data_IF_318243590702
#
_entry.id   IF_318243590702
#
_cell.length_a   1.000
_cell.length_b   1.000
_cell.length_c   1.000
_cell.angle_alpha   90.00
_cell.angle_beta   90.00
_cell.angle_gamma   90.00
#
_symmetry.space_group_name_H-M   'P 1'
#
loop_
_entity.id
_entity.type
_entity.pdbx_description
1 polymer ?
#
# COMPACT_ATOMS: atom_id res chain seq x y z
N UNK A 1 13.31 -23.70 42.52
CA UNK A 1 13.73 -23.47 40.86
C UNK A 1 12.44 -23.19 40.01
N UNK A 2 11.31 -22.58 40.06
CA UNK A 2 10.51 -22.90 38.84
C UNK A 2 10.79 -22.52 37.75
N UNK A 3 10.97 -23.29 36.79
CA UNK A 3 11.58 -23.24 35.38
C UNK A 3 10.39 -22.25 34.43
N UNK A 4 10.51 -21.25 34.23
CA UNK A 4 9.61 -20.02 34.09
C UNK A 4 9.85 -20.71 32.59
N UNK A 5 8.66 -21.28 32.14
CA UNK A 5 9.01 -21.87 30.84
C UNK A 5 8.29 -20.51 29.78
N UNK A 6 9.10 -19.94 29.39
CA UNK A 6 9.27 -19.07 28.28
C UNK A 6 8.12 -19.72 27.12
N UNK A 7 7.29 -18.73 26.92
CA UNK A 7 6.08 -18.80 25.78
C UNK A 7 6.45 -18.44 24.74
N UNK A 8 7.05 -18.84 23.33
CA UNK A 8 7.38 -18.42 22.50
C UNK A 8 5.83 -17.78 21.25
N UNK A 9 6.00 -16.37 20.82
CA UNK A 9 4.70 -16.11 19.43
C UNK A 9 5.39 -17.03 18.68
N UNK A 10 4.58 -17.91 18.03
CA UNK A 10 4.99 -18.13 16.61
C UNK A 10 4.95 -17.03 15.49
N UNK A 11 5.49 -17.70 14.29
CA UNK A 11 5.56 -17.00 13.04
C UNK A 11 4.25 -16.59 12.22
N UNK A 12 3.60 -15.12 12.54
CA UNK A 12 2.66 -15.30 11.39
C UNK A 12 0.67 -14.98 12.27
N UNK A 13 1.22 -15.21 13.42
CA UNK A 13 0.00 -14.31 14.38
C UNK A 13 -0.85 -13.55 14.25
N UNK A 14 -2.30 -13.73 14.39
CA UNK A 14 -3.44 -12.71 13.69
C UNK A 14 -2.78 -10.76 14.12
N UNK A 15 -2.81 -11.45 15.26
CA UNK A 15 -2.67 -10.27 16.58
C UNK A 15 -1.12 -9.46 16.05
N UNK A 16 0.08 -10.13 15.60
CA UNK A 16 1.21 -9.32 14.92
C UNK A 16 0.91 -8.83 13.43
N UNK A 17 0.31 -9.68 12.73
CA UNK A 17 0.05 -9.29 11.56
C UNK A 17 -0.92 -7.75 11.66
N UNK A 18 -1.92 -7.79 12.34
CA UNK A 18 -2.37 -6.23 12.74
C UNK A 18 -1.71 -5.50 13.20
N UNK A 19 -1.16 -5.44 14.01
CA UNK A 19 -0.12 -4.40 14.98
C UNK A 19 1.12 -4.30 13.83
N UNK A 20 1.88 -4.97 12.86
CA UNK A 20 2.65 -4.45 11.61
C UNK A 20 2.02 -3.82 11.43
N UNK A 21 0.80 -3.37 10.55
CA UNK A 21 0.48 -2.66 9.63
C UNK A 21 0.37 -0.82 10.31
N UNK A 22 0.86 -0.85 10.98
CA UNK A 22 0.75 -0.01 11.79
C UNK A 22 2.47 0.33 12.23
N UNK A 23 2.99 0.02 12.53
CA UNK A 23 4.32 -0.37 13.60
C UNK A 23 5.53 -0.96 12.62
N UNK A 24 5.22 -2.13 11.62
CA UNK A 24 6.62 -2.77 10.64
C UNK A 24 6.43 -3.95 11.73
N UNK A 25 7.04 -5.19 11.73
CA UNK A 25 7.27 -6.45 12.58
C UNK A 25 7.75 -6.48 12.93
N UNK A 26 9.05 -5.59 13.60
CA UNK A 26 9.79 -6.58 14.51
C UNK A 26 9.34 -5.36 16.01
N UNK A 27 8.54 -3.93 15.69
CA UNK A 27 7.84 -3.70 17.19
C UNK A 27 6.41 -4.63 17.12
N UNK A 28 5.90 -4.76 16.13
CA UNK A 28 4.63 -5.57 16.47
C UNK A 28 4.84 -6.66 16.65
N UNK A 29 5.82 -7.66 16.98
CA UNK A 29 6.26 -8.52 17.90
C UNK A 29 6.24 -8.52 19.29
N UNK A 30 7.22 -7.64 19.15
CA UNK A 30 7.38 -7.24 20.73
C UNK A 30 6.12 -7.09 21.63
N UNK A 31 5.08 -6.07 20.95
CA UNK A 31 4.01 -5.72 21.33
C UNK A 31 2.91 -6.70 22.04
N UNK A 32 2.73 -7.17 20.74
CA UNK A 32 1.96 -9.06 20.39
C UNK A 32 2.23 -9.47 21.90
N UNK A 33 3.62 -9.72 22.19
CA UNK A 33 4.00 -10.95 23.29
C UNK A 33 3.65 -10.17 24.44
N UNK A 34 3.90 -9.09 24.89
CA UNK A 34 3.64 -7.65 25.93
C UNK A 34 2.22 -8.17 25.91
N UNK A 35 1.14 -7.82 25.60
CA UNK A 35 -0.32 -7.90 25.27
C UNK A 35 -0.52 -9.67 25.57
N UNK A 36 -0.42 -10.58 24.77
CA UNK A 36 -0.29 -11.85 25.39
C UNK A 36 0.24 -12.30 26.54
N UNK A 37 1.04 -11.98 27.23
CA UNK A 37 1.68 -12.05 27.95
C UNK A 37 0.84 -11.80 29.34
N UNK A 38 -0.06 -10.53 29.40
CA UNK A 38 -0.51 -9.64 30.24
C UNK A 38 -1.61 -10.06 30.42
N UNK A 39 -1.88 -10.91 29.61
CA UNK A 39 -3.37 -11.63 29.76
C UNK A 39 -3.07 -13.17 30.52
N UNK A 40 -1.81 -13.59 30.17
CA UNK A 40 -1.60 -14.68 31.32
C UNK A 40 -0.72 -15.28 32.49
N UNK A 41 -0.05 -14.33 32.38
CA UNK A 41 0.90 -13.48 33.48
C UNK A 41 0.99 -12.61 33.95
N UNK A 42 0.89 -12.18 35.27
CA UNK A 42 1.33 -11.03 36.12
C UNK A 42 2.54 -10.70 35.94
N UNK A 43 3.99 -11.43 35.87
CA UNK A 43 4.89 -11.17 36.12
C UNK A 43 5.26 -10.53 35.29
N UNK A 44 6.77 -9.37 35.58
CA UNK A 44 6.70 -8.61 34.63
C UNK A 44 7.66 -9.14 33.52
N UNK A 45 7.38 -8.33 32.41
CA UNK A 45 8.11 -8.83 31.23
C UNK A 45 9.33 -8.39 30.65
N UNK A 46 10.75 -8.88 31.13
CA UNK A 46 11.93 -8.42 30.88
C UNK A 46 12.63 -8.66 29.74
N UNK A 47 14.15 -8.17 29.98
CA UNK A 47 14.43 -8.35 28.51
C UNK A 47 14.28 -9.54 27.93
N UNK A 48 14.93 -10.39 28.56
CA UNK A 48 15.01 -12.40 28.32
C UNK A 48 13.83 -12.92 27.73
N UNK A 49 12.61 -11.73 28.74
CA UNK A 49 11.47 -12.54 28.10
C UNK A 49 11.09 -12.46 26.79
N UNK A 50 11.26 -11.16 26.49
CA UNK A 50 11.52 -10.55 24.55
C UNK A 50 12.38 -11.25 24.16
N UNK A 51 13.72 -11.79 24.37
CA UNK A 51 14.50 -12.44 23.28
C UNK A 51 13.97 -13.71 23.17
N UNK A 52 13.47 -14.81 24.21
CA UNK A 52 13.66 -15.85 24.20
C UNK A 52 11.81 -16.34 23.60
N UNK A 53 10.83 -15.26 23.64
CA UNK A 53 9.63 -15.29 23.50
C UNK A 53 9.07 -14.62 21.83
N UNK A 54 9.89 -13.50 21.69
CA UNK A 54 9.78 -13.01 20.26
C UNK A 54 10.87 -13.89 19.22
N UNK A 55 12.18 -14.03 19.40
CA UNK A 55 12.84 -14.86 18.86
C UNK A 55 13.75 -13.85 17.99
N UNK A 56 13.54 -12.47 18.41
CA UNK A 56 14.59 -11.18 17.94
C UNK A 56 15.66 -10.92 18.83
N UNK A 57 16.29 -10.53 17.90
CA UNK A 57 17.90 -10.38 18.87
C UNK A 57 18.37 -9.19 19.77
N UNK A 58 18.51 -8.78 20.44
CA UNK A 58 18.87 -7.73 21.72
C UNK A 58 19.07 -6.19 20.82
N UNK A 59 19.68 -6.18 19.77
CA UNK A 59 19.38 -4.96 19.34
C UNK A 59 17.89 -4.36 18.74
N UNK A 60 17.63 -5.22 18.45
CA UNK A 60 16.13 -5.10 17.54
C UNK A 60 15.30 -5.27 18.70
N UNK A 61 15.25 -5.75 19.87
CA UNK A 61 14.51 -5.63 21.00
C UNK A 61 14.90 -4.32 21.54
N UNK A 62 15.74 -4.03 21.65
CA UNK A 62 16.07 -2.30 22.32
C UNK A 62 15.32 -1.15 21.04
N UNK A 63 15.50 -1.41 19.82
CA UNK A 63 15.34 -0.58 18.95
C UNK A 63 13.46 -0.63 18.95
N UNK A 64 12.73 -1.96 18.73
CA UNK A 64 11.42 -1.82 19.59
C UNK A 64 10.67 -1.49 20.71
N UNK A 65 11.35 -1.86 21.50
CA UNK A 65 10.94 -0.99 23.00
C UNK A 65 10.89 0.63 23.00
N UNK A 66 12.36 0.78 22.57
CA UNK A 66 12.25 2.62 22.55
C UNK A 66 11.26 2.87 21.67
N UNK A 67 11.12 2.59 20.71
CA UNK A 67 9.92 3.20 19.59
C UNK A 67 8.41 3.16 20.47
N UNK A 68 8.23 2.15 20.98
CA UNK A 68 6.84 1.91 21.52
C UNK A 68 6.83 2.49 22.90
N UNK A 69 7.87 3.19 23.78
CA UNK A 69 7.84 3.72 24.67
C UNK A 69 7.91 5.47 23.96
N UNK A 70 8.09 5.19 22.93
CA UNK A 70 8.34 7.02 22.43
C UNK A 70 7.14 6.80 22.23
N UNK A 71 6.37 6.17 21.25
CA UNK A 71 4.96 6.35 20.71
C UNK A 71 3.71 6.21 21.83
N UNK A 72 4.10 5.31 23.25
CA UNK A 72 3.41 6.02 24.64
C UNK A 72 2.52 4.38 23.77
N UNK A 73 2.65 3.41 23.40
CA UNK A 73 2.20 1.73 23.47
C UNK A 73 2.54 1.03 24.77
N UNK A 74 3.72 1.20 24.80
CA UNK A 74 4.20 0.72 26.58
C UNK A 74 4.47 1.32 27.35
N UNK A 75 4.70 0.73 28.85
CA UNK A 75 5.54 1.99 29.72
C UNK A 75 6.75 0.54 30.40
N UNK A 76 7.28 1.39 31.36
CA UNK A 76 8.75 0.75 31.67
C UNK A 76 8.60 0.77 33.33
N UNK A 77 8.94 -0.49 33.57
CA UNK A 77 9.07 -0.51 34.96
C UNK A 77 10.54 -0.83 35.46
N UNK A 78 11.14 -0.22 37.06
CA UNK A 78 12.49 -0.64 37.10
C UNK A 78 12.54 -1.22 38.64
N UNK A 79 12.63 -2.87 38.15
CA UNK A 79 12.50 -4.06 38.92
C UNK A 79 13.43 -3.96 39.62
N UNK A 80 13.69 -3.59 41.16
CA UNK A 80 14.87 -3.99 42.08
C UNK A 80 14.77 -5.20 42.70
N UNK A 81 15.59 -6.30 42.90
CA UNK A 81 15.77 -7.35 43.35
C UNK A 81 16.94 -6.80 44.56
N UNK A 82 16.50 -7.77 45.61
CA UNK A 82 17.49 -7.50 46.78
C UNK A 82 18.54 -8.02 46.86
N UNK A 83 19.41 -8.35 45.61
CA UNK A 83 20.78 -9.11 45.14
C UNK A 83 21.09 -7.50 45.01
N UNK A 84 22.64 -7.46 45.08
CA UNK A 84 23.82 -6.84 44.13
C UNK A 84 24.26 -6.63 43.15
N UNK A 85 23.14 -5.88 41.93
CA UNK A 85 23.21 -5.60 40.75
C UNK A 85 22.35 -4.34 40.07
N UNK A 86 22.56 -4.15 38.36
CA UNK A 86 22.06 -2.93 38.16
C UNK A 86 20.00 -3.46 38.30
N UNK A 87 19.51 -2.75 38.49
CA UNK A 87 17.86 -2.68 38.16
C UNK A 87 17.58 -3.66 36.68
N UNK A 88 16.99 -4.66 36.97
CA UNK A 88 15.88 -5.10 35.69
C UNK A 88 15.07 -4.51 35.18
N UNK A 89 15.03 -3.63 33.62
CA UNK A 89 13.87 -3.25 33.10
C UNK A 89 12.96 -4.37 32.66
N UNK A 90 11.40 -3.68 32.70
CA UNK A 90 10.72 -4.53 32.68
C UNK A 90 9.42 -3.55 31.74
N UNK A 91 8.73 -4.23 31.14
CA UNK A 91 7.76 -3.52 29.90
C UNK A 91 6.45 -4.31 30.29
N UNK A 92 5.44 -3.05 29.87
CA UNK A 92 3.89 -3.82 30.26
C UNK A 92 3.13 -2.96 29.28
N UNK A 93 2.42 -3.16 28.19
CA UNK A 93 1.09 -2.46 27.59
C UNK A 93 0.88 -1.23 28.59
N UNK A 94 0.22 -0.42 27.47
CA UNK A 94 -0.56 0.59 28.43
C UNK A 94 -2.24 0.33 28.54
N UNK A 95 -2.52 -0.61 27.17
CA UNK A 95 -4.05 -0.68 27.45
C UNK A 95 -4.34 -2.40 26.54
N UNK A 96 -6.09 -2.88 26.57
CA UNK A 96 -5.55 -3.73 26.02
C UNK A 96 -5.64 -4.41 24.73
N UNK A 97 -5.84 -5.55 24.31
CA UNK A 97 -5.89 -5.24 22.51
C UNK A 97 -6.16 -4.32 21.49
N UNK A 98 -7.72 -4.15 21.75
CA UNK A 98 -8.18 -3.81 20.92
C UNK A 98 -8.10 -1.89 20.77
N UNK A 99 -7.69 -1.46 22.05
CA UNK A 99 -7.07 -0.24 22.43
C UNK A 99 -5.72 0.26 22.17
N UNK A 100 -5.29 -1.09 22.17
CA UNK A 100 -3.94 -1.07 21.45
C UNK A 100 -3.37 -0.78 20.32
N UNK A 101 -4.45 -1.74 19.22
CA UNK A 101 -4.17 -1.62 17.78
C UNK A 101 -5.69 -0.33 16.87
N UNK A 102 -6.07 0.43 17.68
CA UNK A 102 -6.56 1.71 17.29
C UNK A 102 -5.85 2.87 17.65
N UNK A 103 -4.92 2.45 19.06
CA UNK A 103 -4.01 3.66 19.15
C UNK A 103 -2.67 3.21 18.20
N UNK A 104 -2.35 2.23 17.68
CA UNK A 104 -1.58 1.92 16.46
C UNK A 104 -1.88 2.63 15.85
N UNK A 105 -2.72 2.00 15.00
CA UNK A 105 -3.22 2.99 13.53
C UNK A 105 -3.74 4.64 13.75
N UNK A 106 -4.05 4.95 14.79
CA UNK A 106 -4.28 6.54 14.73
C UNK A 106 -2.77 7.40 14.93
N UNK A 107 -2.13 7.01 15.94
CA UNK A 107 -0.46 7.38 15.77
C UNK A 107 0.22 6.83 14.42
N UNK A 108 0.26 6.06 13.43
CA UNK A 108 0.45 5.68 12.35
C UNK A 108 0.01 6.44 11.17
N UNK A 109 -1.53 7.01 11.13
CA UNK A 109 -2.00 7.91 10.30
C UNK A 109 -1.53 9.24 10.42
N UNK A 110 -0.94 9.88 11.72
CA UNK A 110 -0.12 11.09 11.61
C UNK A 110 1.11 10.43 11.41
N UNK A 111 1.66 9.52 11.59
CA UNK A 111 3.09 9.37 11.27
C UNK A 111 3.19 9.20 9.38
N UNK A 112 2.20 8.82 9.15
CA UNK A 112 1.72 8.88 7.39
C UNK A 112 1.99 9.99 6.68
N UNK A 113 0.85 11.78 7.61
CA UNK A 113 1.09 12.49 6.51
C UNK A 113 2.49 13.37 7.70
N UNK A 114 2.56 13.27 8.27
CA UNK A 114 4.51 13.93 8.92
C UNK A 114 5.32 12.98 7.73
N UNK A 115 5.06 12.14 7.50
CA UNK A 115 6.62 11.65 6.66
C UNK A 115 5.93 12.29 4.66
N UNK A 116 4.84 12.42 4.71
CA UNK A 116 4.03 13.15 3.11
C UNK A 116 4.56 14.41 2.73
N UNK A 117 4.19 15.48 4.04
CA UNK A 117 5.21 16.78 4.37
C UNK A 117 6.59 17.02 4.21
N UNK A 118 7.21 15.30 4.36
CA UNK A 118 8.38 15.61 5.04
C UNK A 118 9.06 15.34 3.92
N UNK A 119 8.64 14.30 2.91
CA UNK A 119 9.01 13.94 1.41
C UNK A 119 9.12 14.90 0.69
N UNK A 120 7.78 15.46 0.82
CA UNK A 120 7.48 16.47 -0.66
C UNK A 120 7.33 17.89 -0.09
N UNK A 121 8.16 18.58 1.20
CA UNK A 121 8.47 19.49 1.49
C UNK A 121 7.47 20.90 1.86
N UNK A 122 6.76 20.56 2.62
CA UNK A 122 5.50 21.10 2.94
C UNK A 122 5.49 21.08 4.20
N UNK A 123 5.25 22.34 5.11
CA UNK A 123 4.96 22.34 6.45
C UNK A 123 3.84 22.46 7.26
N UNK A 124 4.05 21.61 8.52
CA UNK A 124 3.04 21.38 8.74
C UNK A 124 2.27 22.75 9.40
N UNK A 125 0.73 22.96 9.29
CA UNK A 125 -0.14 23.95 9.77
C UNK A 125 -0.95 23.62 10.41
N UNK A 126 -1.36 24.74 11.78
CA UNK A 126 -1.47 24.66 12.98
C UNK A 126 -3.31 24.38 12.88
N UNK A 127 -3.90 24.55 11.87
CA UNK A 127 -5.31 24.76 11.28
C UNK A 127 -5.59 23.38 11.03
N UNK A 128 -6.44 22.58 11.44
CA UNK A 128 -6.99 21.10 11.23
C UNK A 128 -8.49 21.39 11.54
N UNK A 129 -9.34 21.59 10.92
CA UNK A 129 -10.68 21.69 10.52
C UNK A 129 -11.01 20.19 11.33
N UNK A 130 -12.05 19.83 12.00
CA UNK A 130 -12.48 18.34 12.70
C UNK A 130 -14.11 18.27 11.49
N UNK A 131 -13.88 17.60 10.77
CA UNK A 131 -15.01 17.25 9.74
C UNK A 131 -15.02 15.60 9.69
N UNK A 132 -16.41 15.19 10.40
CA UNK A 132 -16.25 13.81 9.96
C UNK A 132 -16.43 13.40 8.10
N UNK A 133 -16.96 14.26 7.48
CA UNK A 133 -16.97 13.88 6.22
C UNK A 133 -15.81 13.79 5.42
N UNK A 134 -15.53 12.64 4.44
CA UNK A 134 -14.54 12.59 3.33
C UNK A 134 -14.99 11.88 2.34
N UNK A 135 -14.44 12.18 1.35
CA UNK A 135 -15.00 11.76 -0.32
C UNK A 135 -13.43 11.26 -0.67
N UNK A 136 -13.54 9.71 -1.19
CA UNK A 136 -12.51 9.08 -1.67
C UNK A 136 -12.54 9.01 -3.03
N UNK A 137 -11.45 9.67 -3.87
CA UNK A 137 -12.23 9.21 -5.72
C UNK A 137 -10.87 7.67 -5.62
N UNK A 138 -12.29 6.78 -6.60
CA UNK A 138 -10.73 5.73 -7.11
C UNK A 138 -11.01 6.09 -8.57
N UNK A 139 -8.97 5.57 -8.46
CA UNK A 139 -8.92 5.33 -10.11
C UNK A 139 -9.50 4.46 -11.06
N UNK A 140 -10.78 3.40 -10.48
CA UNK A 140 -10.62 2.74 -11.19
C UNK A 140 -12.25 2.39 -11.10
N UNK A 141 -13.54 0.93 -11.65
CA UNK A 141 -14.20 0.97 -10.74
C UNK A 141 -14.00 -0.31 -10.02
N UNK A 142 -14.57 -0.44 -8.62
CA UNK A 142 -14.29 -1.65 -7.85
C UNK A 142 -13.96 -2.66 -7.89
N UNK A 143 -12.38 -2.97 -7.43
CA UNK A 143 -12.25 -4.22 -7.62
C UNK A 143 -11.54 -4.94 -6.88
N UNK A 144 -10.57 -6.08 -6.81
CA UNK A 144 -9.65 -6.38 -5.70
C UNK A 144 -8.85 -5.67 -5.32
N UNK A 145 -7.77 -4.34 -6.24
CA UNK A 145 -6.91 -3.58 -5.38
C UNK A 145 -7.53 -2.18 -4.65
N UNK A 146 -8.76 -2.31 -4.46
CA UNK A 146 -9.39 -1.66 -3.73
C UNK A 146 -10.15 -1.70 -2.25
N UNK A 147 -9.91 -3.28 -1.99
CA UNK A 147 -10.20 -4.12 -0.99
C UNK A 147 -10.13 -3.40 0.71
N UNK A 148 -8.33 -2.98 0.40
CA UNK A 148 -8.59 -1.91 2.09
C UNK A 148 -9.33 -1.30 2.14
N UNK A 149 -9.99 -0.49 1.34
CA UNK A 149 -10.87 0.86 1.83
C UNK A 149 -12.63 -0.23 1.86
N UNK A 150 -12.63 -1.38 1.37
CA UNK A 150 -14.16 -1.83 1.51
C UNK A 150 -13.88 -2.63 2.86
N UNK A 151 -12.84 -3.35 3.25
CA UNK A 151 -12.73 -3.61 4.60
C UNK A 151 -12.93 -2.71 5.54
N UNK A 152 -12.34 -1.51 5.68
CA UNK A 152 -12.20 -0.47 6.10
C UNK A 152 -13.82 -0.21 6.07
N UNK A 153 -14.97 -0.18 5.13
CA UNK A 153 -15.85 -0.11 5.49
C UNK A 153 -16.71 -1.27 6.10
N UNK A 154 -16.67 -2.38 5.95
CA UNK A 154 -16.81 -3.58 6.34
C UNK A 154 -16.37 -4.26 7.75
N UNK A 155 -15.76 -3.31 8.00
CA UNK A 155 -15.19 -3.37 9.95
C UNK A 155 -15.22 -2.34 10.56
N UNK A 156 -16.10 -1.46 9.88
CA UNK A 156 -16.69 0.13 10.62
C UNK A 156 -15.45 0.86 11.34
N UNK A 157 -13.90 0.77 10.76
CA UNK A 157 -13.03 1.51 10.44
C UNK A 157 -13.41 2.98 10.63
N UNK A 158 -13.90 3.00 9.71
CA UNK A 158 -14.11 4.87 9.42
C UNK A 158 -15.11 5.38 10.61
N UNK A 159 -16.09 4.46 10.80
CA UNK A 159 -16.91 4.80 12.33
C UNK A 159 -16.04 5.18 13.81
N UNK A 160 -15.30 4.31 13.54
CA UNK A 160 -14.40 4.00 14.75
C UNK A 160 -13.81 4.93 14.58
N UNK A 161 -13.40 5.62 13.93
CA UNK A 161 -12.24 6.92 13.93
C UNK A 161 -13.22 8.26 13.68
N UNK A 162 -14.22 8.14 13.80
CA UNK A 162 -15.35 9.29 13.56
C UNK A 162 -15.63 10.16 12.08
N UNK A 163 -15.29 8.99 10.97
CA UNK A 163 -15.49 9.33 10.09
C UNK A 163 -16.64 8.79 8.80
N UNK A 164 -17.10 9.88 8.10
CA UNK A 164 -18.59 9.29 7.34
C UNK A 164 -17.74 9.27 5.53
N UNK A 165 -17.14 8.11 5.22
CA UNK A 165 -16.30 7.93 3.74
C UNK A 165 -17.54 7.63 3.18
N UNK A 166 -17.42 8.37 1.65
CA UNK A 166 -17.73 8.60 0.32
C UNK A 166 -16.95 7.87 -0.34
N UNK A 167 -17.31 6.74 -0.99
CA UNK A 167 -16.64 5.99 -2.33
C UNK A 167 -17.35 6.18 -3.48
N UNK A 168 -16.87 7.54 -4.48
CA UNK A 168 -16.68 7.26 -5.70
C UNK A 168 -15.86 7.21 -6.51
N UNK A 169 -16.03 6.31 -7.91
CA UNK A 169 -15.31 5.67 -8.65
C UNK A 169 -15.05 6.82 -10.04
N UNK A 170 -13.32 6.87 -10.85
CA UNK A 170 -13.44 7.45 -11.93
C UNK A 170 -12.78 6.63 -12.47
N UNK A 171 -12.84 6.39 -14.53
CA UNK A 171 -12.38 5.66 -15.04
C UNK A 171 -10.76 6.23 -15.47
N UNK A 172 -9.93 6.32 -14.55
CA UNK A 172 -7.86 6.66 -14.97
C UNK A 172 -8.00 7.77 -13.81
N UNK A 173 -6.78 7.04 -13.10
CA UNK A 173 -6.19 8.05 -12.46
C UNK A 173 -6.09 9.64 -12.38
N UNK A 174 -5.75 10.25 -14.18
CA UNK A 174 -6.19 11.54 -14.24
C UNK A 174 -7.31 12.18 -13.98
N UNK A 175 -8.44 11.23 -14.15
CA UNK A 175 -9.76 11.54 -13.70
C UNK A 175 -10.43 11.76 -12.34
N UNK A 176 -9.56 11.08 -11.65
CA UNK A 176 -9.79 10.63 -9.81
C UNK A 176 -8.80 12.13 -9.52
N UNK A 177 -7.62 12.46 -9.92
CA UNK A 177 -6.60 13.53 -9.52
C UNK A 177 -7.36 14.86 -9.77
N UNK A 178 -8.33 14.64 -10.93
CA UNK A 178 -8.83 16.09 -10.92
C UNK A 178 -10.33 16.51 -10.02
N UNK A 179 -10.71 15.56 -9.36
CA UNK A 179 -11.55 15.08 -8.15
C UNK A 179 -11.08 16.10 -7.34
N UNK A 180 -9.93 15.49 -6.83
CA UNK A 180 -9.04 16.72 -5.80
C UNK A 180 -8.64 18.23 -6.09
N UNK A 181 -8.25 18.22 -7.25
CA UNK A 181 -8.08 19.72 -8.02
C UNK A 181 -9.03 20.36 -7.82
N UNK A 182 -10.48 20.24 -8.33
CA UNK A 182 -11.55 20.77 -8.11
C UNK A 182 -12.32 20.76 -6.75
N UNK A 183 -11.65 19.80 -5.52
CA UNK A 183 -12.43 20.01 -4.17
C UNK A 183 -13.78 19.03 -3.98
N UNK A 184 -13.77 18.49 -5.40
CA UNK A 184 -15.21 17.18 -5.29
C UNK A 184 -14.52 16.07 -4.45
N UNK A 185 -13.54 15.85 -4.42
CA UNK A 185 -13.21 14.81 -3.35
C UNK A 185 -11.88 15.23 -2.96
N UNK A 186 -11.69 14.59 -1.69
CA UNK A 186 -10.47 14.92 -0.68
C UNK A 186 -9.53 13.91 -0.59
N UNK A 187 -9.96 12.66 -1.12
CA UNK A 187 -9.00 11.89 -1.70
C UNK A 187 -8.38 11.04 -2.79
N UNK A 188 -7.82 11.01 -3.26
CA UNK A 188 -7.85 10.26 -4.98
C UNK A 188 -6.81 9.06 -5.01
N UNK A 189 -7.40 8.28 -5.30
CA UNK A 189 -6.56 7.00 -5.39
C UNK A 189 -5.86 7.57 -6.95
N UNK A 190 -4.68 6.82 -7.05
CA UNK A 190 -3.99 7.57 -8.67
C UNK A 190 -2.15 6.40 -8.62
N UNK A 191 -1.91 6.32 -9.75
CA UNK A 191 -1.04 5.52 -10.32
C UNK A 191 0.33 6.48 -9.71
N UNK A 192 1.63 6.03 -9.43
CA UNK A 192 2.77 7.07 -9.09
C UNK A 192 3.18 8.13 -10.18
N UNK A 193 3.27 7.02 -11.32
CA UNK A 193 3.81 8.19 -12.47
C UNK A 193 2.85 8.89 -12.88
N UNK A 194 1.83 9.06 -12.71
CA UNK A 194 0.58 9.96 -13.69
C UNK A 194 0.57 11.26 -12.10
N UNK A 195 0.79 10.67 -10.77
CA UNK A 195 0.87 12.06 -9.94
C UNK A 195 1.87 12.55 -10.23
N UNK A 196 3.56 11.83 -10.20
CA UNK A 196 4.77 12.91 -10.82
C UNK A 196 4.42 13.59 -11.96
N UNK A 197 3.68 13.31 -13.23
CA UNK A 197 3.67 13.97 -14.07
C UNK A 197 2.51 15.18 -13.68
N UNK A 198 1.23 14.90 -13.46
CA UNK A 198 0.33 15.74 -12.46
C UNK A 198 0.95 17.45 -12.05
N UNK A 199 2.28 16.52 -10.70
CA UNK A 199 2.83 17.88 -10.27
C UNK A 199 4.11 18.58 -11.39
N UNK A 200 4.33 17.77 -11.97
CA UNK A 200 5.52 18.63 -13.12
C UNK A 200 4.85 19.47 -13.73
N UNK A 201 3.15 19.65 -14.19
CA UNK A 201 2.44 20.19 -14.53
C UNK A 201 2.12 21.14 -14.05
N UNK A 202 2.57 21.16 -12.41
CA UNK A 202 2.17 22.48 -11.76
C UNK A 202 0.66 22.30 -10.79
N UNK A 203 0.35 21.35 -10.34
CA UNK A 203 -0.97 20.59 -10.00
C UNK A 203 -0.33 20.58 -8.54
N UNK A 204 -0.70 21.11 -7.67
CA UNK A 204 -1.08 21.27 -6.18
C UNK A 204 -1.09 20.14 -5.23
N UNK A 205 -0.56 18.36 -5.63
CA UNK A 205 -1.48 17.79 -5.01
C UNK A 205 0.10 17.19 -4.49
N UNK A 206 0.14 16.10 -3.41
CA UNK A 206 1.04 15.22 -2.62
C UNK A 206 0.03 13.99 -2.45
N UNK A 207 1.22 13.03 -2.71
CA UNK A 207 1.33 11.27 -2.49
C UNK A 207 0.91 11.24 -0.71
N UNK A 208 0.15 10.79 -0.11
CA UNK A 208 0.62 10.47 0.90
C UNK A 208 0.92 9.07 1.73
N UNK A 209 0.21 8.14 0.86
CA UNK A 209 0.41 6.67 1.47
C UNK A 209 0.39 5.80 -0.21
N UNK A 210 2.01 4.65 -0.48
CA UNK A 210 1.39 4.50 -1.54
C UNK A 210 0.27 2.99 -0.81
N UNK A 211 -0.92 2.74 -1.79
CA UNK A 211 -1.54 1.28 -1.32
C UNK A 211 -1.15 0.17 -1.66
N UNK A 212 0.16 -0.05 -2.59
CA UNK A 212 0.91 -0.82 -3.02
C UNK A 212 2.45 -0.44 -3.46
N UNK A 213 3.06 -0.90 -2.65
CA UNK A 213 4.67 -0.86 -2.62
C UNK A 213 5.00 -0.99 -4.21
N UNK A 214 4.62 -1.40 -4.61
CA UNK A 214 5.29 -2.00 -6.42
C UNK A 214 4.33 -2.18 -7.25
N UNK A 215 4.25 -1.46 -8.07
CA UNK A 215 3.60 -1.29 -9.49
C UNK A 215 2.88 -2.35 -10.08
N UNK A 216 1.71 -2.69 -10.24
CA UNK A 216 0.69 -3.47 -10.91
C UNK A 216 0.07 -3.92 -12.34
N UNK A 217 1.38 -2.84 -13.14
CA UNK A 217 1.22 -2.51 -14.51
C UNK A 217 2.57 -3.84 -15.08
N UNK A 218 1.56 -4.08 -16.24
CA UNK A 218 2.62 -5.75 -16.76
C UNK A 218 2.30 -5.07 -18.19
N UNK A 219 2.84 -5.74 -19.22
CA UNK A 219 3.33 -6.01 -20.25
C UNK A 219 2.81 -7.49 -20.47
N UNK A 220 1.69 -7.48 -21.27
CA UNK A 220 0.86 -9.11 -21.63
C UNK A 220 0.90 -9.43 -22.93
N UNK A 221 0.87 -10.62 -23.15
CA UNK A 221 -0.09 -11.14 -24.42
C UNK A 221 -0.41 -12.77 -24.72
N UNK A 222 -1.14 -13.08 -24.91
CA UNK A 222 -1.35 -14.47 -25.44
C UNK A 222 -1.16 -15.23 -26.50
N UNK A 223 -0.50 -16.56 -25.69
CA UNK A 223 0.93 -17.19 -26.62
C UNK A 223 0.31 -17.37 -27.69
N UNK A 224 -0.60 -17.79 -28.48
CA UNK A 224 -1.18 -17.92 -29.50
C UNK A 224 -0.73 -16.83 -30.68
N UNK A 225 -1.34 -15.35 -30.09
CA UNK A 225 -0.89 -14.49 -31.03
C UNK A 225 0.51 -14.26 -30.90
N UNK A 226 1.34 -14.46 -29.47
CA UNK A 226 2.59 -13.91 -29.64
C UNK A 226 3.51 -14.93 -30.54
N UNK A 227 2.87 -16.19 -30.53
CA UNK A 227 3.62 -17.44 -31.59
C UNK A 227 4.82 -17.64 -30.74
N UNK A 228 4.89 -17.25 -29.60
CA UNK A 228 6.07 -18.06 -28.64
C UNK A 228 5.76 -17.26 -26.97
N UNK A 229 6.75 -18.20 -25.65
CA UNK A 229 6.43 -17.70 -24.55
C UNK A 229 7.23 -16.19 -24.63
N UNK A 230 6.68 -15.08 -24.28
CA UNK A 230 7.12 -13.77 -23.75
C UNK A 230 7.77 -13.74 -22.33
N UNK A 231 9.14 -13.60 -22.79
CA UNK A 231 9.77 -13.88 -21.32
C UNK A 231 11.15 -12.70 -21.48
N UNK A 232 11.12 -11.39 -22.17
CA UNK A 232 12.30 -10.38 -22.20
C UNK A 232 11.68 -9.06 -23.15
N UNK A 233 12.23 -8.09 -22.85
CA UNK A 233 11.55 -7.06 -23.07
C UNK A 233 12.09 -7.20 -24.74
N UNK A 234 12.97 -7.58 -25.20
CA UNK A 234 13.99 -7.61 -26.16
C UNK A 234 12.64 -8.49 -27.71
N UNK A 235 11.84 -8.77 -27.02
CA UNK A 235 11.47 -10.06 -28.03
C UNK A 235 9.94 -8.84 -28.48
N UNK A 236 9.99 -7.31 -27.85
CA UNK A 236 9.08 -6.57 -28.04
C UNK A 236 9.01 -6.05 -29.68
N UNK A 237 10.80 -5.92 -29.85
CA UNK A 237 10.77 -5.21 -31.24
C UNK A 237 10.60 -5.80 -32.34
N UNK A 238 9.93 -4.48 -32.97
CA UNK A 238 8.74 -4.72 -34.06
C UNK A 238 7.50 -5.17 -33.76
N UNK A 239 7.29 -5.53 -32.99
CA UNK A 239 5.39 -5.63 -32.56
C UNK A 239 4.93 -4.62 -32.08
N UNK A 240 3.36 -4.74 -32.14
CA UNK A 240 2.46 -3.85 -32.26
C UNK A 240 1.71 -3.73 -31.13
N UNK A 241 1.72 -2.83 -30.14
CA UNK A 241 1.66 -3.12 -28.38
C UNK A 241 0.64 -1.97 -28.31
N UNK A 242 -0.51 -2.98 -28.18
CA UNK A 242 -1.99 -1.93 -27.86
C UNK A 242 -2.07 -1.08 -25.99
N UNK A 243 -1.94 0.30 -26.03
CA UNK A 243 -1.79 0.89 -24.54
C UNK A 243 -2.90 1.66 -24.55
N UNK A 244 -3.75 1.82 -23.60
CA UNK A 244 -4.83 2.95 -23.32
C UNK A 244 -4.49 3.94 -23.52
N UNK A 245 -4.71 5.14 -24.00
CA UNK A 245 -4.86 6.56 -24.32
C UNK A 245 -4.95 7.12 -22.54
N UNK A 246 -4.01 8.21 -22.07
CA UNK A 246 -4.14 8.73 -21.54
C UNK A 246 -4.47 8.27 -19.58
N UNK A 247 -3.59 6.65 -19.50
CA UNK A 247 -3.34 5.70 -18.68
C UNK A 247 -2.32 5.66 -18.21
N UNK A 248 -2.11 5.15 -16.42
CA UNK A 248 -0.66 5.14 -16.12
C UNK A 248 -0.26 3.82 -16.91
N UNK A 249 -0.73 2.94 -17.31
CA UNK A 249 -0.11 1.37 -17.71
C UNK A 249 0.59 1.92 -19.24
N UNK A 250 -0.16 2.97 -20.19
CA UNK A 250 0.65 3.31 -21.22
C UNK A 250 1.89 4.26 -20.30
N UNK A 251 1.80 5.40 -19.75
CA UNK A 251 3.09 6.17 -19.20
C UNK A 251 4.00 5.01 -19.04
N UNK A 252 3.57 3.55 -17.90
CA UNK A 252 4.98 3.03 -17.26
C UNK A 252 5.03 2.26 -18.90
N UNK A 253 4.35 1.52 -19.50
CA UNK A 253 4.62 0.41 -20.62
C UNK A 253 5.66 1.90 -21.90
N UNK A 254 5.50 2.99 -21.77
CA UNK A 254 6.39 3.75 -22.50
C UNK A 254 7.96 4.04 -21.58
N UNK A 255 7.81 4.06 -20.66
CA UNK A 255 8.80 4.30 -19.66
C UNK A 255 9.46 2.72 -19.89
N UNK A 256 9.51 1.68 -19.92
CA UNK A 256 9.87 0.53 -20.07
C UNK A 256 10.37 -0.32 -21.61
N UNK A 257 9.58 0.69 -22.32
CA UNK A 257 9.77 0.74 -23.86
C UNK A 257 11.32 2.01 -24.29
N UNK A 258 11.75 3.14 -23.51
CA UNK A 258 12.22 4.07 -23.67
C UNK A 258 13.30 3.55 -23.33
N UNK A 259 13.60 2.80 -22.76
CA UNK A 259 15.24 2.19 -22.24
C UNK A 259 15.56 0.89 -23.12
N UNK A 260 14.77 0.77 -24.22
CA UNK A 260 15.64 -0.52 -24.90
C UNK A 260 15.69 0.58 -26.61
N UNK A 261 16.91 -0.31 -27.37
CA UNK A 261 17.21 0.18 -28.14
C UNK A 261 16.92 -0.02 -29.43
N UNK A 262 15.41 0.25 -29.23
CA UNK A 262 14.39 -0.22 -30.25
C UNK A 262 12.73 0.86 -30.13
N UNK A 263 12.99 1.63 -29.50
CA UNK A 263 11.90 2.34 -28.90
C UNK A 263 11.02 3.03 -29.82
N UNK A 264 12.05 3.55 -31.17
CA UNK A 264 11.42 3.67 -32.25
C UNK A 264 10.85 2.80 -32.90
N UNK A 265 11.29 2.04 -33.07
CA UNK A 265 10.60 0.32 -34.20
C UNK A 265 9.26 -0.55 -33.40
N UNK A 266 8.81 0.27 -32.55
CA UNK A 266 7.60 -0.12 -31.60
C UNK A 266 5.98 0.57 -32.34
N UNK A 267 5.28 -0.03 -33.03
CA UNK A 267 3.92 0.37 -32.97
C UNK A 267 2.66 0.65 -32.06
N UNK A 268 3.05 1.43 -31.30
CA UNK A 268 2.09 1.75 -30.39
C UNK A 268 0.74 2.06 -30.83
N UNK A 269 -0.51 1.26 -30.44
CA UNK A 269 -1.67 1.37 -31.13
C UNK A 269 -2.39 1.88 -29.51
N UNK A 270 -3.76 3.14 -30.23
CA UNK A 270 -4.52 3.57 -29.30
C UNK A 270 -5.21 2.60 -28.76
N UNK A 271 -5.76 2.15 -27.55
CA UNK A 271 -6.74 1.11 -27.67
C UNK A 271 -7.80 2.21 -26.78
N UNK A 272 -8.69 2.39 -27.28
CA UNK A 272 -9.83 3.01 -26.32
C UNK A 272 -10.58 2.01 -24.97
N UNK A 273 -9.91 1.61 -24.71
CA UNK A 273 -10.14 0.61 -23.10
C UNK A 273 -10.53 -0.71 -23.87
N UNK A 274 -10.02 -0.61 -25.08
CA UNK A 274 -10.33 -2.21 -25.79
C UNK A 274 -8.90 -3.11 -26.06
N UNK A 275 -7.53 -2.78 -24.87
CA UNK A 275 -6.82 -4.16 -25.19
C UNK A 275 -6.96 -4.70 -25.30
N UNK A 276 -7.64 -5.27 -23.92
CA UNK A 276 -7.70 -7.08 -24.30
C UNK A 276 -8.38 -7.66 -25.86
N UNK A 277 -9.41 -7.15 -26.01
CA UNK A 277 -9.99 -7.36 -27.44
C UNK A 277 -9.12 -6.87 -28.07
N UNK A 278 -8.48 -6.15 -28.38
CA UNK A 278 -7.41 -5.67 -29.75
C UNK A 278 -6.18 -7.11 -29.49
N UNK A 279 -6.02 -7.56 -28.58
CA UNK A 279 -5.05 -8.66 -28.55
C UNK A 279 -5.47 -9.86 -29.09
N UNK A 280 -7.14 -10.42 -28.37
CA UNK A 280 -7.64 -11.20 -28.60
C UNK A 280 -7.62 -11.96 -30.04
N UNK A 281 -8.03 -10.56 -30.62
CA UNK A 281 -8.22 -10.21 -32.43
C UNK A 281 -6.80 -10.37 -33.42
N UNK A 282 -5.76 -10.25 -32.22
CA UNK A 282 -4.80 -10.12 -33.48
C UNK A 282 -4.26 -8.95 -33.75
N UNK A 283 -5.21 -7.80 -33.27
CA UNK A 283 -4.80 -6.50 -33.67
C UNK A 283 -3.70 -5.63 -32.93
N UNK A 284 -3.41 -6.27 -31.92
CA UNK A 284 -2.24 -5.73 -31.23
C UNK A 284 -1.05 -7.10 -30.83
N UNK A 285 0.00 -7.28 -30.71
CA UNK A 285 0.91 -8.41 -30.39
C UNK A 285 1.25 -8.56 -29.15
N UNK A 286 1.05 -7.47 -28.52
CA UNK A 286 1.10 -7.58 -26.67
C UNK A 286 0.12 -6.23 -26.60
N UNK A 287 -0.08 -6.39 -24.79
CA UNK A 287 -0.70 -4.89 -25.07
C UNK A 287 -0.25 -4.41 -23.48
N UNK A 288 -0.48 -3.34 -22.54
CA UNK A 288 -0.12 -2.56 -21.47
C UNK A 288 -1.24 -3.07 -20.64
N UNK A 289 -1.40 -3.83 -19.05
CA UNK A 289 -2.59 -3.82 -18.40
C UNK A 289 -1.94 -3.87 -17.14
N UNK A 290 -2.87 -3.93 -15.95
CA UNK A 290 -2.79 -4.07 -14.97
C UNK A 290 -2.29 -5.91 -14.24
N UNK A 291 -2.13 -6.36 -13.81
CA UNK A 291 -1.60 -7.52 -13.34
C UNK A 291 -2.73 -8.58 -13.01
N UNK A 292 -3.70 -8.04 -12.46
CA UNK A 292 -5.15 -9.07 -12.77
C UNK A 292 -5.70 -9.02 -14.40
N UNK A 293 -5.58 -8.24 -15.32
CA UNK A 293 -5.78 -8.51 -16.79
C UNK A 293 -5.56 -9.76 -17.64
N UNK A 294 -3.97 -10.50 -17.22
CA UNK A 294 -3.74 -11.60 -17.30
C UNK A 294 -5.00 -13.09 -17.19
N UNK A 295 -4.87 -12.88 -15.33
CA UNK A 295 -5.90 -14.07 -14.79
C UNK A 295 -7.33 -14.07 -15.35
N UNK A 296 -7.81 -12.71 -15.78
CA UNK A 296 -9.19 -13.10 -16.86
C UNK A 296 -8.96 -13.42 -18.15
N UNK A 297 -7.78 -13.44 -18.85
CA UNK A 297 -7.46 -13.79 -19.69
C UNK A 297 -7.14 -16.12 -19.99
N UNK A 298 -6.47 -16.28 -18.67
CA UNK A 298 -6.02 -17.57 -17.93
C UNK A 298 -7.41 -18.38 -17.88
N UNK A 299 -8.50 -17.93 -17.22
CA UNK A 299 -9.83 -18.26 -16.81
C UNK A 299 -10.62 -18.54 -18.14
N UNK A 300 -10.19 -18.13 -19.28
CA UNK A 300 -11.01 -18.22 -20.79
C UNK A 300 -10.00 -19.70 -21.05
N UNK A 301 -9.61 -19.94 -20.68
CA UNK A 301 -8.41 -21.07 -21.25
C UNK A 301 -7.30 -20.57 -22.08
N UNK A 302 -6.87 -19.54 -22.01
CA UNK A 302 -6.04 -18.98 -22.52
C UNK A 302 -4.18 -19.14 -21.97
N UNK A 303 -3.24 -19.01 -23.23
CA UNK A 303 -2.67 -19.10 -22.47
C UNK A 303 -1.48 -17.93 -22.27
N UNK A 304 -1.51 -17.38 -21.17
CA UNK A 304 -0.85 -15.86 -21.06
C UNK A 304 0.40 -15.48 -20.44
N UNK A 305 1.06 -15.14 -20.67
CA UNK A 305 2.64 -14.24 -20.68
C UNK A 305 2.89 -12.68 -20.35
N UNK A 306 3.23 -12.99 -19.19
CA UNK A 306 3.28 -11.00 -19.23
C UNK A 306 4.64 -10.90 -18.29
N UNK A 307 4.78 -10.00 -18.41
CA UNK A 307 6.38 -8.91 -18.23
C UNK A 307 5.95 -7.73 -17.21
N UNK A 308 6.69 -8.18 -15.82
CA UNK A 308 6.06 -6.84 -15.05
C UNK A 308 6.76 -6.31 -14.95
N UNK A 309 6.33 -4.50 -15.42
CA UNK A 309 7.17 -3.08 -15.09
C UNK A 309 8.11 -3.23 -14.02
N UNK A 310 7.48 -3.71 -12.57
CA UNK A 310 8.19 -3.29 -11.73
C UNK A 310 9.50 -4.38 -11.31
N UNK A 311 9.63 -5.45 -12.32
CA UNK A 311 10.86 -6.25 -11.92
C UNK A 311 12.08 -5.39 -12.87
N UNK A 312 12.11 -4.03 -13.44
CA UNK A 312 12.90 -3.38 -13.93
C UNK A 312 12.88 -2.00 -13.42
N UNK A 313 12.06 -1.52 -12.64
CA UNK A 313 11.50 -0.24 -12.05
C UNK A 313 11.00 -0.37 -10.25
N UNK A 314 11.63 0.05 -9.85
CA UNK A 314 11.19 0.14 -8.41
C UNK A 314 10.67 1.31 -8.34
N UNK A 315 8.87 0.53 -8.41
CA UNK A 315 7.99 2.25 -9.28
C UNK A 315 6.81 1.41 -8.45
N UNK A 316 6.20 2.43 -7.01
CA UNK A 316 5.05 2.77 -6.35
C UNK A 316 3.77 2.26 -7.43
N UNK A 317 2.82 1.33 -6.50
CA UNK A 317 1.58 1.16 -6.87
C UNK A 317 0.58 2.37 -7.10
N UNK A 318 -0.72 1.97 -7.38
CA UNK A 318 -1.36 3.33 -6.84
C UNK A 318 -1.21 3.77 -5.56
N UNK A 319 -1.13 5.03 -5.55
CA UNK A 319 -1.22 5.80 -4.40
C UNK A 319 -2.11 6.63 -4.06
N UNK A 320 -2.65 7.16 -2.48
CA UNK A 320 -3.46 8.64 -2.04
C UNK A 320 -2.66 9.66 -1.97
N UNK A 321 -3.86 10.11 -2.88
CA UNK A 321 -2.71 11.75 -3.13
C UNK A 321 -4.06 12.41 -2.69
N UNK A 322 -3.60 13.52 -1.84
CA UNK A 322 -4.37 14.49 -1.77
C UNK A 322 -4.14 15.98 -2.26
N UNK A 323 -4.90 17.09 -2.28
CA UNK A 323 -4.54 18.47 -2.82
C UNK A 323 -3.92 19.29 -1.29
N UNK A 324 -2.60 20.05 -1.50
CA UNK A 324 -1.91 20.33 -0.52
C UNK A 324 -2.48 21.15 0.38
N UNK A 325 -3.76 21.93 0.08
CA UNK A 325 -4.59 22.92 1.16
C UNK A 325 -5.68 21.50 1.71
N UNK A 326 -5.57 20.67 1.53
CA UNK A 326 -6.17 19.65 2.21
C UNK A 326 -5.46 18.67 3.37
N UNK A 327 -4.20 18.83 3.20
CA UNK A 327 -2.87 18.90 4.35
C UNK A 327 -2.83 20.08 5.07
N UNK A 328 -3.43 21.21 4.56
CA UNK A 328 -3.11 22.54 5.55
C UNK A 328 -4.27 22.90 6.20
N UNK A 329 -5.33 22.15 6.10
CA UNK A 329 -7.21 22.52 6.72
C UNK A 329 -7.63 21.57 7.03
N UNK A 330 -7.20 19.85 6.91
CA UNK A 330 -8.00 18.67 6.64
C UNK A 330 -6.99 17.77 7.79
N UNK A 331 -5.80 17.80 7.78
CA UNK A 331 -4.69 17.11 8.26
C UNK A 331 -5.53 16.37 9.57
N UNK A 332 -6.28 16.27 10.41
CA UNK A 332 -6.84 15.88 11.46
C UNK A 332 -7.95 14.70 10.79
N UNK A 333 -8.76 14.83 9.88
CA UNK A 333 -9.26 14.35 9.03
C UNK A 333 -8.75 13.12 8.48
N UNK A 334 -7.84 13.66 7.71
CA UNK A 334 -6.61 12.98 6.94
C UNK A 334 -5.39 11.89 7.54
N UNK A 335 -5.50 12.22 8.82
CA UNK A 335 -4.90 11.68 9.94
C UNK A 335 -5.83 10.32 10.34
N UNK A 336 -7.02 10.43 10.68
CA UNK A 336 -8.05 9.29 10.88
C UNK A 336 -8.44 8.70 9.53
N UNK A 337 -8.18 9.40 8.55
CA UNK A 337 -8.68 8.27 7.18
C UNK A 337 -7.51 7.24 7.14
N UNK A 338 -6.33 7.73 7.19
CA UNK A 338 -5.03 6.77 6.95
C UNK A 338 -4.99 5.97 8.12
N UNK A 339 -5.33 5.86 9.38
CA UNK A 339 -5.44 5.22 10.77
C UNK A 339 -6.68 4.24 10.13
N UNK A 340 -8.02 4.97 9.37
CA UNK A 340 -9.06 3.75 9.46
C UNK A 340 -8.32 2.58 8.18
N UNK A 341 -8.01 3.25 7.08
CA UNK A 341 -7.51 2.59 5.97
C UNK A 341 -6.25 1.60 6.42
N UNK A 342 -5.29 2.37 7.30
CA UNK A 342 -4.66 0.75 7.97
C UNK A 342 -5.69 -0.33 7.88
N UNK A 343 -6.19 0.10 9.62
CA UNK A 343 -7.21 -1.32 9.38
C UNK A 343 -7.79 -2.08 8.47
N UNK A 344 -8.26 -1.32 7.43
CA UNK A 344 -9.11 -1.88 6.75
C UNK A 344 -8.31 -2.88 5.27
N UNK A 345 -6.45 -2.18 5.71
CA UNK A 345 -5.66 -2.89 5.16
C UNK A 345 -5.16 -4.60 6.00
N UNK A 346 -5.05 -4.02 7.23
CA UNK A 346 -4.78 -5.02 7.95
C UNK A 346 -6.05 -6.36 7.95
N UNK A 347 -6.96 -5.63 8.17
CA UNK A 347 -8.37 -6.88 8.02
C UNK A 347 -8.11 -7.80 6.68
N UNK A 348 -8.39 -6.52 5.36
CA UNK A 348 -8.04 -7.57 3.92
C UNK A 348 -7.27 -8.42 4.12
N UNK A 349 -6.37 -7.94 4.87
CA UNK A 349 -4.65 -9.21 4.78
C UNK A 349 -4.68 -10.39 5.09
N UNK A 350 -5.45 -10.12 6.39
CA UNK A 350 -6.10 -11.66 7.45
C UNK A 350 -7.31 -12.23 6.63
N UNK A 351 -8.10 -11.50 6.35
CA UNK A 351 -9.66 -12.41 5.42
C UNK A 351 -10.03 -11.37 5.22
N UNK A 352 -9.92 -11.50 3.13
CA UNK A 352 -10.05 -10.31 2.40
C UNK A 352 -11.51 -10.59 2.01
N UNK A 353 -13.03 -11.27 2.62
CA UNK A 353 -14.23 -11.91 2.38
C UNK A 353 -15.24 -10.76 3.03
N UNK A 354 -14.94 -10.36 3.71
CA UNK A 354 -15.97 -9.07 3.88
C UNK A 354 -15.86 -7.84 3.32
N UNK A 355 -14.72 -7.71 2.27
CA UNK A 355 -13.76 -6.50 1.36
C UNK A 355 -14.53 -7.18 0.41
N UNK A 356 -14.76 -8.53 0.03
CA UNK A 356 -15.12 -8.92 -1.59
C UNK A 356 -16.60 -8.91 -1.38
N UNK A 357 -17.14 -8.86 -0.60
CA UNK A 357 -18.19 -8.85 -0.49
C UNK A 357 -19.08 -7.46 -0.88
N UNK A 358 -18.13 -6.81 0.10
CA UNK A 358 -18.79 -5.04 -0.39
C UNK A 358 -18.22 -4.89 -1.52
N UNK A 359 -17.54 -5.15 -2.40
CA UNK A 359 -17.03 -4.87 -3.43
C UNK A 359 -17.98 -5.67 -4.59
N UNK A 360 -18.26 -7.12 -4.51
CA UNK A 360 -19.07 -7.65 -5.49
C UNK A 360 -21.10 -6.83 -5.30
N UNK A 361 -21.01 -6.25 -4.58
CA UNK A 361 -22.26 -6.12 -4.36
C UNK A 361 -22.25 -4.15 -4.93
N UNK A 362 -20.99 -3.78 -5.60
CA UNK A 362 -20.83 -2.94 -6.80
C UNK A 362 -20.22 -2.98 -7.45
N UNK A 363 -19.84 -4.10 -8.01
CA UNK A 363 -19.19 -4.42 -9.76
C UNK A 363 -19.70 -5.80 -10.04
N UNK A 364 -19.56 -6.05 -11.35
CA UNK A 364 -19.43 -7.02 -11.49
C UNK A 364 -18.71 -8.33 -11.06
N UNK A 365 -18.02 -8.28 -10.74
CA UNK A 365 -17.26 -9.20 -9.92
C UNK A 365 -17.65 -10.29 -9.26
N UNK A 366 -17.34 -11.75 -8.77
CA UNK A 366 -17.63 -12.79 -7.87
C UNK A 366 -16.51 -12.57 -7.02
N UNK A 367 -17.06 -12.49 -5.41
CA UNK A 367 -16.24 -12.40 -4.48
C UNK A 367 -15.03 -13.41 -4.15
N UNK A 368 -15.45 -14.71 -4.75
CA UNK A 368 -14.34 -15.44 -5.00
C UNK A 368 -13.02 -15.18 -5.53
N UNK A 369 -13.34 -14.71 -6.76
CA UNK A 369 -12.57 -13.49 -7.78
C UNK A 369 -11.91 -12.89 -6.92
N UNK A 370 -12.57 -11.66 -6.24
CA UNK A 370 -12.02 -10.80 -5.61
C UNK A 370 -11.34 -10.75 -4.81
N UNK A 371 -11.42 -12.31 -3.41
CA UNK A 371 -10.72 -12.33 -2.68
C UNK A 371 -8.98 -12.89 -3.08
N UNK A 372 -9.14 -13.97 -3.82
CA UNK A 372 -7.75 -14.58 -4.97
C UNK A 372 -6.78 -13.69 -5.07
N UNK A 373 -7.16 -12.59 -5.95
CA UNK A 373 -7.12 -11.54 -6.72
C UNK A 373 -6.49 -10.71 -5.65
N UNK A 374 -7.03 -10.16 -4.86
CA UNK A 374 -6.64 -9.11 -3.89
C UNK A 374 -5.23 -9.97 -3.10
N UNK A 375 -5.60 -11.59 -2.83
CA UNK A 375 -4.22 -12.37 -1.81
C UNK A 375 -2.68 -12.18 -2.56
N UNK A 376 -2.90 -12.05 -3.99
CA UNK A 376 -1.76 -12.14 -4.74
C UNK A 376 -1.32 -10.67 -4.98
N UNK A 377 -2.88 -9.88 -4.93
CA UNK A 377 -1.94 -8.36 -5.44
C UNK A 377 -1.04 -7.97 -3.99
N UNK A 378 -1.46 -8.48 -3.01
CA UNK A 378 -0.95 -8.00 -1.15
C UNK A 378 0.29 -8.78 -1.09
N UNK A 379 0.47 -9.94 -1.84
CA UNK A 379 1.71 -10.68 -1.45
C UNK A 379 2.12 -10.48 -2.47
N UNK A 380 2.37 -9.92 -4.12
CA UNK A 380 2.76 -9.47 -5.02
C UNK A 380 3.32 -8.17 -4.44
N UNK A 381 2.72 -7.30 -4.93
CA UNK A 381 3.19 -5.97 -4.79
C UNK A 381 2.98 -5.16 -3.52
N UNK A 382 2.17 -5.96 -2.03
CA UNK A 382 2.06 -4.56 -0.94
C UNK A 382 3.24 -4.66 -0.05
N UNK A 383 4.18 -5.73 -0.22
CA UNK A 383 5.54 -5.67 0.57
C UNK A 383 6.45 -4.73 0.12
N UNK A 384 7.44 -3.97 0.85
CA UNK A 384 9.08 -3.69 0.38
C UNK A 384 9.51 -3.74 2.21
N UNK A 385 11.18 -3.70 1.87
CA UNK A 385 11.45 -2.89 3.20
C UNK A 385 11.18 -2.35 4.14
N UNK A 386 10.78 -1.08 3.61
CA UNK A 386 9.65 0.45 3.91
C UNK A 386 8.90 -0.31 5.56
N UNK A 387 7.78 -1.12 4.29
CA UNK A 387 6.36 -1.27 5.15
C UNK A 387 7.15 -2.39 6.41
N UNK A 388 7.98 -3.41 5.76
CA UNK A 388 8.48 -4.40 6.84
C UNK A 388 8.42 -3.39 8.11
N UNK A 389 9.48 -2.34 8.24
CA UNK A 389 9.97 -1.54 9.29
C UNK A 389 9.04 -0.64 9.50
N UNK A 390 7.91 -0.09 8.99
CA UNK A 390 7.18 1.05 9.32
C UNK A 390 5.59 0.88 9.15
N UNK A 391 5.21 0.03 8.88
CA UNK A 391 3.94 -0.30 8.63
C UNK A 391 3.47 0.02 7.22
N UNK A 392 2.17 -0.43 6.69
CA UNK A 392 1.38 0.09 5.40
C UNK A 392 1.60 1.44 4.81
N UNK A 393 1.46 2.04 3.88
CA UNK A 393 1.60 3.19 3.32
C UNK A 393 2.99 3.89 3.34
N UNK A 394 4.14 3.04 4.49
CA UNK A 394 4.78 3.69 4.05
C UNK A 394 5.98 4.26 3.14
N UNK A 395 6.43 5.35 3.08
CA UNK A 395 7.03 5.99 1.86
C UNK A 395 8.68 6.56 1.66
N UNK A 396 9.37 6.20 0.64
CA UNK A 396 11.04 6.86 0.56
C UNK A 396 11.02 7.82 -0.32
N UNK A 397 11.68 9.09 -0.01
CA UNK A 397 12.39 9.97 -1.08
C UNK A 397 12.44 9.18 -2.43
N UNK A 398 13.99 8.81 -1.70
CA UNK A 398 14.53 7.91 -3.03
C UNK A 398 13.74 7.12 -3.94
N UNK A 399 12.62 6.40 -3.54
CA UNK A 399 11.57 5.81 -4.45
C UNK A 399 11.41 6.63 -5.77
N UNK A 400 10.49 8.08 -4.79
CA UNK A 400 9.94 8.64 -5.93
C UNK A 400 11.15 9.77 -6.97
N UNK A 401 12.10 9.88 -6.45
CA UNK A 401 13.27 10.83 -7.45
C UNK A 401 14.15 9.86 -8.15
N UNK A 402 13.82 8.48 -8.11
CA UNK A 402 13.94 7.32 -9.02
C UNK A 402 12.96 7.61 -10.19
N UNK A 403 11.91 7.33 -9.90
CA UNK A 403 10.94 7.22 -11.03
C UNK A 403 10.76 8.69 -11.54
N UNK A 404 10.68 9.81 -10.97
CA UNK A 404 11.28 11.39 -11.70
C UNK A 404 12.42 11.16 -12.75
N UNK A 405 13.58 10.59 -12.20
CA UNK A 405 14.25 10.66 -12.83
C UNK A 405 14.57 9.62 -14.60
N UNK A 406 14.17 8.34 -13.67
CA UNK A 406 13.51 7.53 -15.14
C UNK A 406 12.46 8.32 -16.13
N UNK A 407 11.46 8.92 -15.46
CA UNK A 407 10.63 9.98 -16.42
C UNK A 407 11.19 10.86 -17.27
N UNK A 408 12.20 11.32 -16.61
CA UNK A 408 12.55 12.63 -17.19
C UNK A 408 14.02 12.30 -18.70
N UNK A 409 14.44 10.87 -18.55
CA UNK A 409 15.33 10.28 -19.22
C UNK A 409 14.79 10.08 -20.41
N UNK A 410 13.27 9.53 -20.33
CA UNK A 410 12.35 8.69 -21.03
C UNK A 410 11.70 10.12 -21.36
N UNK A 411 11.68 11.32 -21.01
CA UNK A 411 11.17 12.42 -21.79
C UNK A 411 9.55 12.16 -21.62
N UNK A 412 9.01 11.77 -20.79
CA UNK A 412 7.41 11.25 -20.86
C UNK A 412 7.12 12.19 -19.31
N UNK A 413 7.37 13.24 -18.76
CA UNK A 413 7.01 13.79 -17.90
C UNK A 413 6.40 15.13 -18.46
N UNK A 414 6.77 15.21 -19.73
CA UNK A 414 6.34 17.24 -20.56
C UNK A 414 5.89 16.67 -21.57
N UNK A 415 5.44 15.59 -21.91
CA UNK A 415 4.83 15.01 -22.97
C UNK A 415 3.22 15.49 -22.96
N UNK A 416 2.41 16.20 -24.10
CA UNK A 416 0.91 16.47 -24.02
C UNK A 416 -0.05 15.06 -23.56
N UNK A 417 -1.09 15.01 -23.07
CA UNK A 417 -1.81 14.15 -22.37
C UNK A 417 -2.45 13.56 -23.64
#
# INVERSE_FOLDING_TARGET
MRSQRFWVLEGDEPLVERLAAGLGRSPARVLAYLLLRAEREDDPTTSVHLQVGTRLNRTTISDATTRLEETGLIGRDSLRDSEPGRPQTAWHPHADHETTIERTYDRHGVALVDRALEIHDHERTVRSADDSSLALALNWRPNALHAPFYAALASDWYETFGLDVRIEHHEGSRRALRQVGDGSADVAVAGAATVLRAREAGEPIVPVAPCYQRATTVLYTVRSVFGEPLRSVAQLEGRRIGMPPNSETKLLGRLFLSQTAFSDDVRVLDTDGEERTALVDGAADVVTGSFADPLELERRDMTVDALHVTDHFPIYGPTLVVHERTLAERAGTLERFLAATTGGWADARSDPGPAAERIAAVSDEDEARIERTFERAASAFGGSEAVRERGWGWQRREMWDRLRTALEQGRLLREPA
#
